data_IF_573353180500
#
_entry.id   IF_573353180500
#
_cell.length_a   1.000
_cell.length_b   1.000
_cell.length_c   1.000
_cell.angle_alpha   90.00
_cell.angle_beta   90.00
_cell.angle_gamma   90.00
#
_symmetry.space_group_name_H-M   'P 1'
#
loop_
_entity.id
_entity.type
_entity.pdbx_description
1 polymer ?
#
# COMPACT_ATOMS: atom_id res chain seq x y z
N UNK A 1 3.41 0.10 -20.56
CA UNK A 1 2.38 -0.01 -18.85
C UNK A 1 1.18 -1.49 -19.30
N UNK A 2 0.34 -1.17 -20.42
CA UNK A 2 -0.65 -1.94 -20.83
C UNK A 2 -0.55 -3.53 -20.76
N UNK A 3 0.59 -3.75 -21.21
CA UNK A 3 1.26 -5.12 -22.17
C UNK A 3 1.33 -5.96 -20.56
N UNK A 4 2.07 -4.97 -19.23
CA UNK A 4 2.87 -5.56 -18.39
C UNK A 4 1.40 -5.60 -17.37
N UNK A 5 0.27 -5.49 -17.48
CA UNK A 5 -0.60 -4.63 -16.53
C UNK A 5 -1.60 -6.37 -16.90
N UNK A 6 -1.55 -6.57 -18.41
CA UNK A 6 -2.16 -8.05 -18.92
C UNK A 6 -1.19 -9.25 -18.42
N UNK A 7 0.14 -9.11 -17.98
CA UNK A 7 0.82 -10.05 -17.68
C UNK A 7 0.65 -10.25 -15.70
N UNK A 8 0.57 -9.48 -15.31
CA UNK A 8 0.42 -9.32 -13.87
C UNK A 8 -1.29 -9.82 -13.51
N UNK A 9 -1.14 -10.77 -12.51
CA UNK A 9 -2.37 -11.51 -11.88
C UNK A 9 -1.62 -11.25 -10.00
N UNK A 10 -2.84 -12.08 -9.57
CA UNK A 10 -2.64 -12.17 -7.98
C UNK A 10 -1.96 -13.53 -7.93
N UNK A 11 -0.38 -13.31 -7.39
CA UNK A 11 0.32 -14.90 -8.00
C UNK A 11 0.11 -15.46 -6.58
N UNK A 12 -0.43 -16.44 -6.32
CA UNK A 12 -0.89 -17.41 -5.47
C UNK A 12 0.27 -18.76 -4.72
N UNK A 13 1.47 -18.70 -5.20
CA UNK A 13 2.57 -19.36 -5.25
C UNK A 13 3.33 -18.98 -5.10
N UNK A 14 4.68 -18.61 -4.48
CA UNK A 14 5.88 -18.21 -4.88
C UNK A 14 7.10 -19.30 -4.27
N UNK A 15 8.37 -18.85 -5.40
CA UNK A 15 9.03 -19.69 -5.49
C UNK A 15 10.10 -18.93 -3.82
N UNK A 16 10.30 -19.54 -3.02
CA UNK A 16 10.82 -19.21 -1.69
C UNK A 16 12.54 -19.21 -1.75
N UNK A 17 13.29 -20.28 -3.37
CA UNK A 17 14.64 -19.80 -3.45
C UNK A 17 14.84 -18.77 -4.12
N UNK A 18 13.78 -17.84 -4.83
CA UNK A 18 13.96 -16.91 -5.46
C UNK A 18 13.92 -15.34 -4.57
N UNK A 19 14.42 -14.55 -4.21
CA UNK A 19 14.25 -13.44 -3.62
C UNK A 19 14.76 -12.18 -4.76
N UNK A 20 13.69 -10.73 -4.05
CA UNK A 20 13.83 -9.88 -4.77
C UNK A 20 15.27 -9.23 -4.02
N UNK A 21 16.46 -8.65 -5.15
CA UNK A 21 17.82 -8.14 -4.90
C UNK A 21 17.02 -6.77 -3.67
N UNK A 22 17.76 -5.85 -2.93
CA UNK A 22 17.67 -4.84 -2.44
C UNK A 22 17.56 -3.69 -3.62
N UNK A 23 18.09 -3.44 -4.86
CA UNK A 23 17.74 -2.86 -6.15
C UNK A 23 16.46 -2.45 -6.01
N UNK A 24 16.04 -3.81 -6.48
CA UNK A 24 14.36 -3.96 -6.79
C UNK A 24 13.31 -3.63 -6.08
N UNK A 25 13.50 -4.01 -4.59
CA UNK A 25 13.06 -3.79 -3.55
C UNK A 25 12.59 -2.16 -3.22
N UNK A 26 13.98 -1.36 -3.44
CA UNK A 26 14.20 0.31 -3.44
C UNK A 26 13.30 1.03 -4.42
N UNK A 27 13.13 0.62 -5.82
CA UNK A 27 12.44 0.67 -6.82
C UNK A 27 11.34 1.05 -6.74
N UNK A 28 10.46 -0.46 -5.88
CA UNK A 28 9.24 -0.54 -5.88
C UNK A 28 8.20 0.31 -4.78
N UNK A 29 9.93 0.49 -3.40
CA UNK A 29 9.72 1.71 -2.61
C UNK A 29 9.54 2.69 -3.03
N UNK A 30 10.37 3.51 -4.20
CA UNK A 30 10.52 4.47 -4.56
C UNK A 30 9.19 4.76 -5.56
N UNK A 31 8.47 3.98 -5.88
CA UNK A 31 7.62 3.94 -6.57
C UNK A 31 6.55 4.48 -6.04
N UNK A 32 5.89 3.78 -4.78
CA UNK A 32 4.98 3.86 -3.74
C UNK A 32 5.01 5.39 -3.14
N UNK A 33 6.50 5.89 -2.96
CA UNK A 33 7.12 7.33 -2.26
C UNK A 33 6.61 8.40 -3.21
N UNK A 34 6.67 8.05 -4.75
CA UNK A 34 6.12 9.42 -5.76
C UNK A 34 4.86 8.83 -6.45
N UNK A 35 4.06 8.12 -5.70
CA UNK A 35 2.48 8.41 -5.94
C UNK A 35 2.17 9.43 -5.13
N UNK A 36 0.90 9.60 -6.27
CA UNK A 36 0.23 11.08 -5.63
C UNK A 36 -0.85 10.87 -4.55
N UNK A 37 -1.00 11.63 -3.45
CA UNK A 37 -2.08 11.71 -2.18
C UNK A 37 -2.69 13.12 -2.37
N UNK A 38 -3.98 13.13 -1.77
CA UNK A 38 -4.73 14.05 -1.72
C UNK A 38 -3.99 15.09 -0.71
N UNK A 39 -4.02 16.37 -1.22
CA UNK A 39 -3.03 17.66 -0.68
C UNK A 39 -1.40 17.43 -1.00
N UNK A 40 -0.87 16.18 -1.20
CA UNK A 40 0.23 15.11 -1.49
C UNK A 40 0.72 15.29 -0.04
N UNK A 41 -0.34 14.78 1.39
CA UNK A 41 -0.09 14.69 2.72
C UNK A 41 0.00 13.10 2.83
N UNK A 42 0.08 12.41 1.80
CA UNK A 42 0.54 10.91 2.10
C UNK A 42 0.29 10.25 3.58
N UNK A 43 -0.94 10.31 4.08
CA UNK A 43 -1.62 9.84 5.64
C UNK A 43 -1.37 8.34 5.73
N UNK A 44 -0.02 7.82 4.87
CA UNK A 44 0.19 6.13 5.33
C UNK A 44 1.48 6.01 5.80
N UNK A 45 1.76 4.65 6.02
CA UNK A 45 3.25 4.37 6.03
C UNK A 45 2.67 2.89 5.26
N UNK A 46 4.48 2.09 4.76
CA UNK A 46 4.23 1.26 4.69
C UNK A 46 5.45 0.18 5.01
N UNK A 47 5.22 -0.85 5.92
CA UNK A 47 5.65 -2.01 6.92
C UNK A 47 6.47 -2.94 5.48
N UNK A 48 7.93 -3.13 5.90
CA UNK A 48 8.33 -4.47 4.96
C UNK A 48 8.41 -5.15 6.25
N UNK A 49 8.38 -6.43 5.96
CA UNK A 49 8.29 -7.02 7.44
C UNK A 49 9.07 -8.72 6.39
N UNK A 50 10.35 -8.45 7.43
CA UNK A 50 11.54 -9.30 6.85
C UNK A 50 11.75 -10.17 7.68
N UNK A 51 11.35 -10.01 9.37
CA UNK A 51 11.09 -10.98 10.09
C UNK A 51 10.31 -12.39 10.07
N UNK A 52 11.16 -13.71 10.02
CA UNK A 52 10.44 -14.68 9.30
C UNK A 52 8.78 -15.53 10.35
N UNK A 53 9.78 -15.17 11.76
CA UNK A 53 8.82 -15.17 13.29
C UNK A 53 6.84 -14.36 12.92
N UNK A 54 7.87 -12.85 12.47
CA UNK A 54 6.49 -12.08 12.74
C UNK A 54 5.88 -12.48 11.41
N UNK A 55 6.10 -12.60 10.11
CA UNK A 55 5.41 -13.22 9.00
C UNK A 55 4.45 -14.61 9.41
N UNK A 56 4.98 -15.39 10.37
CA UNK A 56 4.25 -16.64 10.42
C UNK A 56 3.02 -16.11 11.14
N UNK A 57 3.15 -15.57 12.77
CA UNK A 57 2.06 -14.96 12.62
C UNK A 57 1.06 -14.12 12.18
N UNK A 58 1.31 -13.66 11.49
CA UNK A 58 0.81 -12.76 10.40
C UNK A 58 0.01 -13.42 9.30
N UNK A 59 0.73 -14.71 8.93
CA UNK A 59 0.32 -15.68 8.34
C UNK A 59 -0.92 -16.41 9.11
N UNK A 60 -1.00 -16.36 10.37
CA UNK A 60 -2.43 -16.67 10.74
C UNK A 60 -3.80 -16.07 11.22
N UNK A 61 -3.00 -14.79 11.30
CA UNK A 61 -4.09 -13.63 11.17
C UNK A 61 -4.56 -13.87 9.52
N UNK A 62 -4.22 -14.02 8.11
CA UNK A 62 -4.20 -13.34 7.35
C UNK A 62 -5.10 -14.75 6.25
N UNK A 63 -5.76 -15.76 7.34
CA UNK A 63 -6.62 -16.66 7.20
C UNK A 63 -5.43 -17.82 6.44
N UNK A 64 -3.81 -18.40 6.77
CA UNK A 64 -3.30 -19.19 6.81
C UNK A 64 -2.59 -19.03 5.38
N UNK A 65 -2.83 -18.09 4.54
CA UNK A 65 -2.67 -17.54 2.87
C UNK A 65 -0.78 -17.04 2.93
N UNK A 66 -0.33 -18.48 2.43
CA UNK A 66 1.21 -19.21 2.00
C UNK A 66 2.04 -17.89 1.60
N UNK A 67 1.24 -16.81 0.69
CA UNK A 67 1.76 -15.73 -0.03
C UNK A 67 2.61 -14.86 1.49
N UNK A 68 2.13 -14.61 2.39
CA UNK A 68 2.25 -14.22 3.50
C UNK A 68 3.92 -14.42 3.60
N UNK A 69 4.24 -15.78 3.99
CA UNK A 69 5.48 -16.45 4.60
C UNK A 69 6.24 -16.86 3.26
N UNK A 70 6.09 -17.30 1.87
CA UNK A 70 6.59 -17.31 0.53
C UNK A 70 7.32 -16.03 0.21
N UNK A 71 6.00 -15.37 0.06
CA UNK A 71 7.10 -14.02 -0.98
C UNK A 71 8.76 -13.54 -0.07
N UNK A 72 9.14 -13.32 -1.08
CA UNK A 72 10.50 -11.98 -1.06
C UNK A 72 10.35 -11.46 0.45
N UNK A 73 9.13 -10.25 -0.24
CA UNK A 73 9.14 -9.39 0.87
C UNK A 73 7.53 -9.22 1.18
N UNK A 74 7.34 -9.37 2.23
CA UNK A 74 5.81 -8.94 2.66
C UNK A 74 5.73 -7.21 2.99
N UNK A 75 5.10 -6.58 2.53
CA UNK A 75 3.91 -5.18 2.43
C UNK A 75 3.26 -5.26 3.39
N UNK A 76 3.38 -4.41 4.57
CA UNK A 76 1.69 -3.96 5.23
C UNK A 76 1.59 -2.57 4.67
N UNK A 77 0.32 -2.15 4.11
CA UNK A 77 -0.02 -0.35 4.03
C UNK A 77 -0.41 -0.67 5.20
N UNK A 78 -0.58 0.59 6.23
CA UNK A 78 -0.78 1.08 7.18
C UNK A 78 -1.42 2.67 7.46
N UNK A 79 -2.38 3.30 7.40
CA UNK A 79 -2.80 4.32 7.14
C UNK A 79 -3.19 4.97 8.17
N UNK A 80 -2.75 6.07 8.61
CA UNK A 80 -2.65 7.17 10.01
C UNK A 80 -4.31 6.54 10.72
N UNK A 81 -4.45 6.43 11.37
CA UNK A 81 -5.27 6.59 12.55
C UNK A 81 -6.59 7.68 12.48
N UNK A 82 -6.03 8.85 12.59
CA UNK A 82 -6.29 9.99 12.35
C UNK A 82 -5.76 10.74 11.66
N UNK A 83 -5.74 12.03 10.82
CA UNK A 83 -5.18 12.61 10.65
C UNK A 83 -5.46 14.69 11.45
N UNK A 84 -4.19 14.06 12.18
CA UNK A 84 -3.86 15.35 13.50
C UNK A 84 -2.85 16.34 13.31
N UNK A 85 -3.37 17.63 13.95
CA UNK A 85 -2.27 18.79 13.52
C UNK A 85 -0.75 18.09 14.04
N UNK A 86 -0.41 17.59 14.58
CA UNK A 86 1.12 17.00 14.99
C UNK A 86 1.44 16.26 13.69
N UNK A 87 0.34 15.41 12.48
CA UNK A 87 0.64 15.00 11.21
C UNK A 87 0.44 15.35 10.90
N UNK A 88 -0.19 16.65 10.53
CA UNK A 88 -0.21 17.38 9.21
C UNK A 88 1.28 18.75 9.55
N UNK A 89 1.46 18.79 10.50
CA UNK A 89 2.54 20.02 10.89
C UNK A 89 3.77 19.15 10.24
N UNK A 90 4.42 17.80 10.67
CA UNK A 90 5.30 17.46 9.91
C UNK A 90 5.22 17.71 8.26
N UNK A 91 4.13 17.70 7.68
CA UNK A 91 4.17 17.46 6.39
C UNK A 91 4.56 19.22 5.90
N UNK A 92 4.04 19.44 6.77
CA UNK A 92 3.98 20.83 6.30
C UNK A 92 5.67 21.76 6.30
N UNK A 93 6.01 21.02 7.41
CA UNK A 93 7.17 21.35 7.44
C UNK A 93 8.62 20.87 6.90
N UNK A 94 8.19 19.93 6.08
CA UNK A 94 8.87 19.38 5.07
C UNK A 94 8.45 20.15 3.50
N UNK A 95 7.25 20.28 3.48
CA UNK A 95 6.65 21.49 2.32
C UNK A 95 7.55 22.67 2.20
N UNK A 96 7.87 22.80 3.46
CA UNK A 96 8.35 24.67 3.86
C UNK A 96 10.32 24.22 3.32
N UNK A 97 10.46 23.02 3.63
CA UNK A 97 11.96 23.06 3.55
C UNK A 97 12.39 22.77 2.01
N UNK A 98 11.34 22.08 1.37
CA UNK A 98 11.82 21.66 0.12
C UNK A 98 11.23 22.83 -0.87
N UNK A 99 10.02 23.81 -1.12
CA UNK A 99 9.79 24.41 -1.56
C UNK A 99 9.80 26.41 -0.75
N UNK A 100 10.48 26.40 0.19
CA UNK A 100 10.46 27.51 1.06
C UNK A 100 9.00 27.92 1.38
N UNK A 101 9.03 28.72 2.88
CA UNK A 101 8.49 29.13 3.68
C UNK A 101 7.45 30.39 2.53
N UNK A 102 6.37 30.55 2.90
CA UNK A 102 4.97 31.30 2.25
C UNK A 102 4.21 31.39 2.75
N UNK A 103 3.48 33.23 2.49
CA UNK A 103 2.01 33.06 3.67
C UNK A 103 1.17 31.89 3.45
N UNK A 104 1.06 32.06 1.96
CA UNK A 104 0.00 30.96 1.30
C UNK A 104 0.45 29.75 2.22
N UNK A 105 1.50 28.78 1.92
CA UNK A 105 1.73 27.79 2.56
C UNK A 105 1.38 27.38 3.88
N UNK A 106 1.67 28.95 4.41
CA UNK A 106 1.13 29.20 6.21
C UNK A 106 -0.51 28.88 6.21
N UNK A 107 -1.18 30.06 5.52
CA UNK A 107 -2.63 29.71 5.33
C UNK A 107 -2.95 28.53 5.27
N UNK A 108 -2.44 28.01 4.05
CA UNK A 108 -2.79 26.14 3.56
C UNK A 108 -2.79 25.08 5.16
N UNK A 109 -1.69 25.32 6.19
CA UNK A 109 -1.53 24.57 6.72
C UNK A 109 -2.74 25.10 7.97
N UNK A 110 -3.10 25.90 8.28
CA UNK A 110 -3.92 26.07 9.13
C UNK A 110 -5.72 25.91 8.58
N UNK A 111 -5.87 26.29 7.53
CA UNK A 111 -6.88 25.59 6.64
C UNK A 111 -7.20 23.92 6.70
N UNK A 112 -6.20 23.57 6.48
CA UNK A 112 -5.97 22.39 6.53
C UNK A 112 -6.09 21.82 8.10
N UNK A 113 -5.87 21.81 8.95
CA UNK A 113 -5.47 21.43 10.53
C UNK A 113 -7.26 21.64 10.76
N UNK A 114 -7.48 22.91 10.82
CA UNK A 114 -8.84 23.07 11.01
C UNK A 114 -9.87 22.09 10.29
N UNK A 115 -9.85 22.24 8.89
CA UNK A 115 -10.72 20.94 8.21
C UNK A 115 -10.51 19.43 8.27
N UNK A 116 -9.33 18.75 9.03
CA UNK A 116 -9.32 17.64 9.04
C UNK A 116 -10.30 17.34 10.79
N UNK A 117 -9.48 18.51 12.06
CA UNK A 117 -10.28 18.46 13.27
C UNK A 117 -11.89 18.79 13.15
N UNK A 118 -11.84 19.41 12.24
CA UNK A 118 -13.51 19.51 12.26
C UNK A 118 -14.34 17.75 11.75
N UNK A 119 -13.31 17.02 11.37
CA UNK A 119 -13.84 15.67 11.12
C UNK A 119 -13.33 14.45 12.43
N UNK A 120 -14.59 13.25 12.21
CA UNK A 120 -14.24 12.35 13.03
C UNK A 120 -12.98 11.75 12.92
N UNK A 121 -12.26 11.21 13.84
CA UNK A 121 -11.10 10.24 13.27
C UNK A 121 -10.98 8.97 12.47
N UNK A 122 -12.90 8.46 12.22
CA UNK A 122 -12.76 7.49 11.77
C UNK A 122 -12.74 8.29 10.05
N UNK A 123 -13.43 9.00 9.72
CA UNK A 123 -13.56 9.65 8.71
C UNK A 123 -12.03 10.08 8.19
N UNK A 124 -11.57 10.53 9.21
CA UNK A 124 -10.09 10.99 8.71
C UNK A 124 -9.50 9.68 8.34
N UNK A 125 -9.37 8.77 8.92
CA UNK A 125 -9.09 7.69 8.46
C UNK A 125 -9.43 6.48 7.47
N UNK A 126 -10.36 6.67 7.26
CA UNK A 126 -11.29 6.01 5.63
C UNK A 126 -10.61 7.42 4.48
N UNK A 127 -10.34 8.70 5.14
CA UNK A 127 -9.95 9.36 3.86
C UNK A 127 -8.33 9.26 3.56
N UNK A 128 -7.76 8.76 4.64
CA UNK A 128 -6.45 8.23 4.92
C UNK A 128 -5.67 7.19 3.96
N UNK A 129 -6.90 6.01 4.04
CA UNK A 129 -6.99 4.53 3.60
C UNK A 129 -7.14 4.51 2.14
N UNK A 130 -7.75 5.40 1.70
CA UNK A 130 -7.88 5.80 0.21
C UNK A 130 -6.41 5.67 0.02
N UNK A 131 -5.96 6.68 -0.08
CA UNK A 131 -4.64 7.03 -0.32
C UNK A 131 -3.47 5.88 -0.22
N UNK A 132 -3.47 5.42 0.75
CA UNK A 132 -2.62 4.13 0.79
C UNK A 132 -2.57 2.85 -0.54
N UNK A 133 -4.32 2.88 -0.80
CA UNK A 133 -4.80 2.06 -2.19
C UNK A 133 -4.11 2.88 -3.35
N UNK A 134 -4.21 4.12 -3.42
CA UNK A 134 -3.10 5.04 -4.68
C UNK A 134 -1.41 4.18 -4.42
N UNK A 135 -1.15 3.85 -3.74
CA UNK A 135 0.25 4.06 -3.33
C UNK A 135 0.39 2.43 -3.81
N UNK A 136 -0.45 1.20 -3.36
CA UNK A 136 -0.73 0.13 -3.72
C UNK A 136 -0.72 0.03 -4.88
N UNK A 137 -1.40 0.58 -5.83
CA UNK A 137 -1.93 1.13 -7.21
C UNK A 137 -0.57 1.03 -8.17
N UNK A 138 0.67 2.26 -7.40
CA UNK A 138 1.79 2.56 -8.22
C UNK A 138 2.67 1.12 -7.57
N UNK A 139 2.69 0.62 -7.14
CA UNK A 139 3.72 -0.61 -5.99
C UNK A 139 3.17 -1.56 -7.16
N UNK A 140 2.14 -2.13 -7.38
CA UNK A 140 1.47 -3.10 -8.03
C UNK A 140 1.95 -2.69 -10.05
N UNK A 141 1.83 -1.31 -10.56
CA UNK A 141 2.32 -1.28 -11.65
C UNK A 141 3.59 -1.16 -11.83
N UNK A 142 4.94 -0.68 -11.07
CA UNK A 142 6.20 -0.59 -10.81
C UNK A 142 6.59 -2.23 -10.78
N UNK A 143 6.20 -3.11 -9.55
CA UNK A 143 6.69 -4.64 -9.93
C UNK A 143 5.90 -5.48 -11.18
N UNK A 144 5.04 -4.76 -11.90
CA UNK A 144 4.52 -5.62 -13.01
C UNK A 144 5.46 -4.88 -14.05
N UNK A 145 6.49 -3.67 -14.36
CA UNK A 145 6.71 -3.25 -15.10
C UNK A 145 8.34 -3.90 -14.95
N UNK A 146 8.56 -4.24 -13.65
CA UNK A 146 10.19 -4.85 -13.81
C UNK A 146 9.97 -6.42 -13.73
N UNK A 147 8.69 -7.06 -13.98
CA UNK A 147 8.20 -8.62 -14.36
C UNK A 147 8.33 -9.12 -12.75
N UNK A 148 8.16 -8.41 -11.65
CA UNK A 148 8.11 -8.87 -10.34
C UNK A 148 6.71 -9.21 -9.79
N UNK A 149 6.68 -10.64 -9.89
CA UNK A 149 5.31 -11.29 -9.10
C UNK A 149 4.84 -10.32 -7.66
N UNK A 150 3.28 -10.32 -8.01
CA UNK A 150 2.86 -9.32 -6.69
C UNK A 150 1.23 -10.22 -6.50
N UNK A 151 1.11 -9.74 -5.20
CA UNK A 151 0.18 -10.67 -4.68
C UNK A 151 -1.29 -9.17 -3.79
N UNK A 152 -1.34 -8.46 -4.24
CA UNK A 152 -2.45 -7.76 -3.02
C UNK A 152 -3.67 -8.49 -2.56
N UNK A 153 -3.64 -8.22 -1.34
CA UNK A 153 -4.45 -9.19 -0.12
C UNK A 153 -5.30 -7.80 0.71
N UNK A 154 -6.34 -7.96 0.60
CA UNK A 154 -7.43 -8.13 1.29
C UNK A 154 -8.12 -8.23 2.23
N UNK A 155 -7.75 -10.04 2.73
CA UNK A 155 -8.11 -10.72 2.99
C UNK A 155 -7.03 -11.24 4.15
N UNK A 156 -7.31 -10.69 5.26
CA UNK A 156 -7.01 -10.60 7.00
C UNK A 156 -7.47 -9.98 7.63
N UNK A 157 -7.11 -10.31 8.78
CA UNK A 157 -7.76 -9.84 9.86
C UNK A 157 -7.55 -8.51 10.43
N UNK A 158 -7.32 -6.93 10.32
CA UNK A 158 -6.94 -6.03 10.12
C UNK A 158 -6.30 -5.52 12.10
N UNK A 159 -7.55 -6.16 12.67
CA UNK A 159 -6.99 -6.03 14.32
C UNK A 159 -6.03 -7.11 15.04
N UNK A 160 -6.53 -7.81 14.52
CA UNK A 160 -5.05 -9.00 14.66
C UNK A 160 -3.69 -8.65 14.14
N UNK A 161 -3.69 -7.88 13.36
CA UNK A 161 -2.51 -7.27 12.42
C UNK A 161 -1.95 -6.08 13.28
N UNK A 162 -2.72 -4.97 13.45
CA UNK A 162 -2.32 -4.01 14.09
C UNK A 162 -1.58 -4.25 15.40
N UNK A 163 -2.00 -5.68 16.25
CA UNK A 163 -1.95 -6.02 17.40
C UNK A 163 -0.23 -6.55 17.45
N UNK A 164 -0.56 -7.69 16.49
CA UNK A 164 1.02 -8.11 16.09
C UNK A 164 2.50 -7.27 15.55
N UNK A 165 1.52 -6.40 14.95
CA UNK A 165 2.43 -5.02 14.07
C UNK A 165 2.52 -3.97 15.19
N UNK A 166 2.22 -3.78 16.50
CA UNK A 166 1.82 -2.53 17.56
C UNK A 166 1.96 -1.54 17.10
N UNK A 167 0.52 -1.56 15.90
CA UNK A 167 0.53 0.03 14.89
C UNK A 167 -0.10 0.90 15.59
N UNK A 168 -1.00 0.57 16.76
CA UNK A 168 -1.86 1.29 17.66
C UNK A 168 -1.12 2.44 18.23
N UNK A 169 0.43 2.12 18.73
CA UNK A 169 1.35 2.76 19.27
C UNK A 169 1.63 3.90 18.20
N UNK A 170 1.41 3.52 17.08
CA UNK A 170 2.24 4.83 16.11
C UNK A 170 0.98 5.19 15.05
N UNK A 171 -0.10 5.60 15.85
CA UNK A 171 -1.34 5.69 15.21
C UNK A 171 -1.47 5.54 13.84
N UNK A 172 -1.19 4.38 13.56
CA UNK A 172 -1.69 3.61 12.87
C UNK A 172 -2.46 2.22 12.76
N UNK A 173 -3.19 2.09 11.52
CA UNK A 173 -4.43 0.97 11.04
C UNK A 173 -3.83 0.43 9.88
N UNK A 174 -4.00 -0.87 9.70
CA UNK A 174 -3.71 -1.49 8.71
C UNK A 174 -4.61 -1.58 7.40
N UNK A 175 -4.51 -1.61 6.49
CA UNK A 175 -5.53 -1.41 4.97
C UNK A 175 -5.53 -2.13 4.26
N UNK A 176 -4.36 -2.75 4.09
CA UNK A 176 -4.35 -3.98 2.91
C UNK A 176 -2.81 -4.13 2.86
N UNK A 177 -2.30 -5.65 2.35
CA UNK A 177 -0.94 -5.95 2.46
C UNK A 177 -0.63 -6.51 1.14
N UNK A 178 0.13 -6.72 0.41
CA UNK A 178 1.30 -7.06 -0.64
C UNK A 178 2.62 -7.96 -0.68
N UNK A 179 2.61 -9.20 -1.02
CA UNK A 179 3.46 -9.75 -1.45
C UNK A 179 4.21 -9.67 -2.51
N UNK A 180 5.27 -9.32 -2.09
CA UNK A 180 6.27 -9.65 -3.60
C UNK A 180 7.38 -10.76 -3.74
N UNK A 181 7.22 -10.75 -4.95
CA UNK A 181 8.70 -11.78 -5.08
C UNK A 181 8.39 -12.94 -6.65
N UNK A 182 8.93 -14.00 -6.88
CA UNK A 182 8.68 -14.68 -8.37
C UNK A 182 7.94 -15.90 -8.10
N UNK A 183 7.14 -16.06 -8.90
CA UNK A 183 5.91 -17.03 -8.93
C UNK A 183 6.54 -18.43 -8.95
N UNK A 184 6.10 -19.62 -8.31
CA UNK A 184 6.18 -21.06 -8.23
C UNK A 184 5.01 -21.56 -9.94
N UNK A 185 5.69 -21.04 -11.05
CA UNK A 185 4.55 -21.73 -11.83
C UNK A 185 4.25 -22.92 -12.09
N UNK A 186 4.82 -24.07 -11.19
CA UNK A 186 4.39 -25.44 -10.83
C UNK A 186 3.16 -25.41 -10.35
N UNK A 187 3.41 -24.87 -8.99
CA UNK A 187 2.42 -24.74 -7.81
C UNK A 187 1.31 -24.17 -7.84
N UNK A 188 1.77 -22.78 -8.87
CA UNK A 188 0.80 -21.57 -8.65
C UNK A 188 -0.94 -21.77 -9.70
N UNK A 189 -2.00 -22.44 -9.00
CA UNK A 189 -2.78 -22.95 -9.67
C UNK A 189 -3.58 -21.78 -10.75
N UNK A 190 -3.50 -20.20 -10.18
CA UNK A 190 -3.99 -19.38 -11.25
C UNK A 190 -2.94 -19.43 -12.11
N UNK A 191 -1.99 -19.19 -12.29
CA UNK A 191 -1.05 -19.28 -13.72
C UNK A 191 -1.13 -19.47 -15.71
N UNK A 192 -2.27 -20.59 -15.10
CA UNK A 192 -2.73 -20.70 -16.33
C UNK A 192 -4.24 -20.11 -16.88
N UNK A 193 -4.81 -19.53 -15.65
CA UNK A 193 -6.73 -18.74 -16.30
C UNK A 193 -6.32 -17.47 -16.73
N UNK A 194 -6.84 -17.53 -17.52
CA UNK A 194 -7.02 -16.00 -18.15
C UNK A 194 -7.60 -15.08 -17.53
N UNK A 195 -6.76 -14.04 -17.30
CA UNK A 195 -7.74 -12.94 -16.64
C UNK A 195 -9.30 -12.18 -16.74
N UNK A 196 -10.02 -12.74 -15.92
CA UNK A 196 -10.86 -12.00 -16.04
C UNK A 196 -11.04 -10.51 -15.91
N UNK A 197 -11.90 -9.87 -16.51
CA UNK A 197 -12.40 -7.90 -16.28
C UNK A 197 -14.01 -7.82 -17.13
N UNK A 198 -14.42 -7.55 -16.56
CA UNK A 198 -15.33 -6.73 -16.80
C UNK A 198 -15.66 -6.16 -18.21
N UNK A 199 -16.09 -6.34 -19.46
CA UNK A 199 -16.32 -5.47 -20.34
C UNK A 199 -15.81 -3.71 -20.67
N UNK A 200 -15.45 -3.54 -21.03
CA UNK A 200 -14.75 -1.52 -21.05
C UNK A 200 -16.45 -1.23 -21.24
N UNK A 201 -17.63 -1.64 -22.26
CA UNK A 201 -18.55 -1.31 -22.23
C UNK A 201 -19.48 -0.79 -20.65
N UNK A 202 -19.40 -2.03 -19.84
CA UNK A 202 -20.13 -1.89 -18.41
C UNK A 202 -18.92 -1.08 -17.33
N UNK A 203 -18.19 -1.24 -17.36
CA UNK A 203 -16.93 0.08 -16.45
C UNK A 203 -16.95 1.28 -16.77
N UNK A 204 -17.31 1.85 -17.91
CA UNK A 204 -16.68 3.21 -18.29
C UNK A 204 -18.22 3.52 -18.68
N UNK A 205 -18.63 4.72 -18.68
CA UNK A 205 -19.74 5.65 -18.79
C UNK A 205 -19.61 7.24 -19.27
N UNK A 206 -19.57 7.08 -20.77
CA UNK A 206 -19.82 8.48 -21.25
C UNK A 206 -21.16 9.08 -20.67
N UNK A 207 -20.64 10.33 -20.16
CA UNK A 207 -22.21 11.45 -20.77
C UNK A 207 -21.95 12.50 -21.36
N UNK A 208 -22.24 12.53 -22.43
CA UNK A 208 -22.37 13.51 -23.56
C UNK A 208 -23.35 14.33 -23.76
#
# INVERSE_FOLDING_TARGET
>A
MLFRSQWRYATKKYDTSKKLTAAELDQIMEAIRMAPSSNGFQPYDVIVVNNAELREKLKGAAYDQAQVTEASHFLVFAAWDNITEHNLGKVFDVMAEVRGPSDALAERRKSSIAGFAAKSAEANFQHAAQQAFIGLGFALAAAAEMKIDSSPMGGFDPVKFDEILGLKARGLRSVVVMGLGHRDAAGDWLVNLKKMRRPKSEMFIEMN
#
